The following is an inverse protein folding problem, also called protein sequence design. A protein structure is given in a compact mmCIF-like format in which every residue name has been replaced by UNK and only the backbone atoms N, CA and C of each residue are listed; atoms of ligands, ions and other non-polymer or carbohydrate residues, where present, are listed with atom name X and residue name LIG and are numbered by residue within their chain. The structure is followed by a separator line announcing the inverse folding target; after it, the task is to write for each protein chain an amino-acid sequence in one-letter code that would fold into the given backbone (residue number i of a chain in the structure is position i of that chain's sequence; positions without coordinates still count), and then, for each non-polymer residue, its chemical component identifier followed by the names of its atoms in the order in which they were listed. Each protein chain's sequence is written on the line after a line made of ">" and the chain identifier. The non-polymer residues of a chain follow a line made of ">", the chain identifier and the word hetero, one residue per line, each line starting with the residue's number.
data_IF_895239736455
#
_entry.id   IF_895239736455
#
_cell.length_a   1.000
_cell.length_b   1.000
_cell.length_c   1.000
_cell.angle_alpha   90.00
_cell.angle_beta   90.00
_cell.angle_gamma   90.00
#
_symmetry.space_group_name_H-M   'P 1'
#
loop_
_entity.id
_entity.type
_entity.pdbx_description
1 polymer ?
#
# COMPACT_ATOMS: atom_id res chain seq x y z
N UNK A 1 -18.85 -10.00 -3.42
CA UNK A 1 -18.80 -8.57 -3.01
C UNK A 1 -17.25 -8.03 -3.12
N UNK A 2 -16.07 -7.89 -4.30
CA UNK A 2 -14.91 -8.04 -3.94
C UNK A 2 -14.51 -7.28 -3.44
N UNK A 3 -13.71 -7.60 -2.18
CA UNK A 3 -12.81 -7.05 -1.16
C UNK A 3 -11.41 -6.16 -1.66
N UNK A 4 -11.36 -5.16 -1.17
CA UNK A 4 -9.50 -4.67 -1.60
C UNK A 4 -8.95 -4.45 0.13
N UNK A 5 -7.50 -4.37 -0.09
CA UNK A 5 -6.75 -3.96 0.76
C UNK A 5 -5.85 -3.19 0.45
N UNK A 6 -5.15 -2.18 1.78
CA UNK A 6 -4.07 -1.18 0.82
C UNK A 6 -2.82 -1.99 1.64
N UNK A 7 -1.72 -2.14 1.16
CA UNK A 7 -0.36 -2.65 1.33
C UNK A 7 0.34 -1.47 1.29
N UNK A 8 0.87 -1.34 2.29
CA UNK A 8 2.00 -0.63 2.56
C UNK A 8 3.62 -1.31 3.18
N UNK A 9 4.26 -1.31 1.64
CA UNK A 9 5.57 -1.68 1.58
C UNK A 9 6.84 -1.02 2.13
N UNK A 10 7.37 -1.47 3.24
CA UNK A 10 8.48 -0.68 3.71
C UNK A 10 10.01 -0.87 3.10
N UNK A 11 9.97 -1.67 1.98
CA UNK A 11 11.37 -2.67 1.01
C UNK A 11 11.79 -3.43 1.90
N UNK A 12 12.55 -4.17 1.57
CA UNK A 12 13.21 -5.60 2.25
C UNK A 12 12.07 -6.21 2.26
N UNK A 13 11.02 -7.03 1.73
CA UNK A 13 10.14 -7.88 1.73
C UNK A 13 9.22 -8.22 2.86
N UNK A 14 8.97 -6.78 3.61
CA UNK A 14 8.28 -6.45 4.72
C UNK A 14 6.88 -5.43 3.72
N UNK A 15 5.83 -6.11 4.13
CA UNK A 15 4.90 -6.00 3.58
C UNK A 15 3.36 -6.12 4.82
N UNK A 16 2.53 -4.83 5.03
CA UNK A 16 1.30 -4.55 5.97
C UNK A 16 0.21 -4.18 5.50
N UNK A 17 -0.89 -4.96 5.31
CA UNK A 17 -2.08 -4.09 5.29
C UNK A 17 -2.37 -3.18 6.47
N UNK A 18 -2.90 -2.11 6.12
CA UNK A 18 -3.28 -0.81 6.77
C UNK A 18 -4.80 -0.81 6.80
N UNK A 19 -5.15 -0.95 5.41
CA UNK A 19 -6.55 -0.80 5.10
C UNK A 19 -7.12 -2.23 4.69
N UNK A 20 -8.37 -2.36 4.95
CA UNK A 20 -9.53 -2.96 3.74
C UNK A 20 -10.97 -2.66 3.86
N UNK A 21 -11.41 -2.97 2.61
CA UNK A 21 -13.07 -2.43 2.54
C UNK A 21 -13.25 -2.61 0.85
N UNK A 22 -14.01 -1.77 0.41
CA UNK A 22 -14.51 -1.43 -1.10
C UNK A 22 -13.09 -0.97 -1.74
N UNK A 23 -13.44 -0.89 -2.83
CA UNK A 23 -12.16 -0.34 -3.74
C UNK A 23 -12.54 1.21 -4.12
N UNK A 24 -13.69 1.70 -3.67
CA UNK A 24 -13.88 3.41 -2.98
C UNK A 24 -13.12 3.54 -1.89
N UNK A 25 -13.34 2.90 -0.90
CA UNK A 25 -12.89 3.22 0.50
C UNK A 25 -11.67 3.27 0.60
N UNK A 26 -10.97 2.41 0.05
CA UNK A 26 -9.53 1.71 -0.34
C UNK A 26 -8.82 3.24 -1.14
N UNK A 27 -9.38 3.28 -1.96
CA UNK A 27 -8.87 4.96 -3.03
C UNK A 27 -9.31 6.21 -2.18
N UNK A 28 -10.15 6.04 -1.30
CA UNK A 28 -10.80 7.30 -0.75
C UNK A 28 -9.39 7.31 0.70
N UNK A 29 -8.95 6.13 1.09
CA UNK A 29 -7.98 5.86 1.99
C UNK A 29 -6.56 6.41 1.40
N UNK A 30 -5.97 5.97 0.45
CA UNK A 30 -4.80 6.81 -0.61
C UNK A 30 -5.34 8.14 -0.53
N UNK A 31 -6.08 8.17 -1.42
CA UNK A 31 -6.24 9.78 -1.83
C UNK A 31 -5.57 10.57 -0.13
N UNK A 32 -6.44 10.39 0.56
CA UNK A 32 -6.18 11.39 2.01
C UNK A 32 -5.08 11.05 2.66
N UNK A 33 -4.34 9.78 2.49
CA UNK A 33 -2.80 9.25 3.46
C UNK A 33 -1.69 9.28 2.54
N UNK A 34 -1.41 8.95 1.24
CA UNK A 34 -0.85 9.25 -0.05
C UNK A 34 -1.15 10.00 -0.71
N UNK A 35 0.03 10.85 -1.61
CA UNK A 35 0.82 11.50 -2.55
C UNK A 35 1.08 10.58 -3.99
N UNK A 36 0.28 10.72 -4.83
CA UNK A 36 0.51 9.75 -5.69
C UNK A 36 1.69 10.31 -6.63
N UNK A 37 2.63 9.29 -7.10
CA UNK A 37 3.91 10.01 -8.15
C UNK A 37 3.13 9.25 -9.65
N UNK A 38 3.32 9.81 -10.65
CA UNK A 38 2.65 9.58 -11.56
C UNK A 38 4.63 9.27 -12.64
N UNK A 39 5.72 9.35 -12.18
CA UNK A 39 6.57 8.67 -12.95
C UNK A 39 7.31 7.32 -12.43
N UNK A 40 7.10 7.15 -10.81
CA UNK A 40 7.24 5.79 -10.74
C UNK A 40 6.05 4.94 -10.72
N UNK A 41 5.03 5.34 -10.84
CA UNK A 41 3.00 4.94 -10.63
C UNK A 41 2.98 4.06 -9.18
N UNK A 42 3.31 4.67 -8.42
CA UNK A 42 3.49 4.68 -6.91
C UNK A 42 2.49 5.37 -6.06
N UNK A 43 2.36 5.19 -4.90
CA UNK A 43 1.33 6.19 -3.61
C UNK A 43 2.75 6.06 -2.88
N UNK A 44 2.99 7.11 -2.73
CA UNK A 44 3.43 7.37 -0.81
C UNK A 44 3.23 8.31 0.17
N UNK A 45 4.08 7.78 1.12
CA UNK A 45 3.09 8.29 2.40
C UNK A 45 3.09 9.85 2.25
N UNK A 46 2.04 10.37 2.77
CA UNK A 46 2.38 11.95 3.20
C UNK A 46 3.13 12.42 4.76
N UNK A 47 2.52 11.10 5.61
CA UNK A 47 3.71 11.21 6.68
C UNK A 47 5.22 11.30 6.67
N UNK A 48 5.54 12.90 7.38
CA UNK A 48 7.43 12.76 6.78
C UNK A 48 7.71 12.08 8.11
N UNK A 49 7.15 11.32 9.12
CA UNK A 49 7.65 10.10 10.01
C UNK A 49 7.42 8.80 8.78
N UNK A 50 7.11 8.70 7.55
CA UNK A 50 6.98 7.46 7.08
C UNK A 50 8.55 7.68 5.93
N UNK A 51 8.83 8.79 6.15
CA UNK A 51 10.09 8.91 5.69
C UNK A 51 11.24 8.75 6.39
N UNK A 52 11.95 7.51 7.19
CA UNK A 52 12.55 7.35 8.41
C UNK A 52 14.24 7.90 7.77
N UNK A 53 14.19 8.87 8.19
CA UNK A 53 16.20 9.21 8.34
C UNK A 53 17.47 8.98 7.16
N UNK A 54 16.84 7.97 6.21
CA UNK A 54 17.52 7.22 4.76
C UNK A 54 17.61 6.53 4.42
N UNK A 55 15.90 5.51 4.62
CA UNK A 55 15.17 4.57 3.63
C UNK A 55 14.52 5.11 2.99
N UNK A 56 14.29 4.63 1.70
CA UNK A 56 13.21 4.81 0.41
C UNK A 56 11.66 5.36 1.18
N UNK A 57 10.90 6.58 0.60
CA UNK A 57 9.59 6.06 0.91
C UNK A 57 8.68 4.94 0.92
N UNK A 58 8.06 5.09 2.11
CA UNK A 58 6.96 4.08 2.09
C UNK A 58 6.13 4.27 0.82
N UNK A 59 5.66 2.69 0.17
CA UNK A 59 5.04 2.81 -1.15
C UNK A 59 3.63 1.75 -0.41
N UNK A 60 2.35 2.46 -1.46
CA UNK A 60 1.28 1.80 -1.25
C UNK A 60 0.77 1.13 -2.21
N UNK A 61 0.12 -0.20 -2.44
CA UNK A 61 -0.82 -0.21 -3.22
C UNK A 61 -2.52 -1.21 -3.32
N UNK A 62 -3.22 -0.65 -3.92
CA UNK A 62 -4.31 -1.51 -3.82
C UNK A 62 -4.41 -3.11 -4.25
N UNK A 63 -4.30 -3.84 -3.14
CA UNK A 63 -4.39 -5.11 -3.54
C UNK A 63 -5.64 -6.07 -4.08
N UNK A 64 -6.00 -6.37 -4.88
CA UNK A 64 -7.57 -6.73 -4.48
C UNK A 64 -7.54 -8.00 -4.03
N UNK A 65 -8.25 -8.80 -3.31
CA UNK A 65 -9.15 -9.89 -2.34
C UNK A 65 -9.62 -10.74 -3.27
N UNK A 66 -9.34 -10.83 -4.64
CA UNK A 66 -9.65 -11.80 -5.74
C UNK A 66 -8.70 -12.87 -5.46
N UNK A 67 -8.60 -14.37 -5.12
CA UNK A 67 -7.69 -15.17 -5.06
C UNK A 67 -7.09 -15.59 -6.47
N UNK A 68 -5.59 -15.05 -6.81
CA UNK A 68 -4.71 -16.00 -6.95
C UNK A 68 -3.08 -15.24 -7.30
N UNK A 69 -3.11 -14.57 -6.20
CA UNK A 69 -1.36 -14.28 -5.91
C UNK A 69 -0.77 -14.67 -4.67
N UNK A 70 -0.46 -15.74 -4.56
CA UNK A 70 0.59 -16.42 -3.26
C UNK A 70 1.51 -15.45 -3.98
N UNK A 71 2.02 -14.53 -3.01
CA UNK A 71 3.42 -14.11 -2.37
C UNK A 71 3.63 -14.09 -0.98
N UNK A 72 4.51 -15.41 -0.66
CA UNK A 72 5.23 -15.20 1.00
C UNK A 72 4.37 -15.66 2.14
N UNK A 73 3.41 -17.10 1.60
CA UNK A 73 3.22 -17.86 3.20
C UNK A 73 4.47 -18.21 3.08
N UNK A 74 5.31 -17.21 4.05
CA UNK A 74 6.38 -18.36 4.65
C UNK A 74 5.56 -19.29 5.87
N UNK A 75 5.75 -20.42 6.14
CA UNK A 75 5.41 -21.31 7.10
C UNK A 75 6.66 -20.67 8.43
#
# INVERSE_FOLDING_TARGET
>A
MKRFRIIEDRGGDIQYSRFSGTEKECQEWLNNNCWYDTHTNDYYSKSLDDVNGNNEPFTYYLDSDDDDFIWGLIL
#
